data_IF_968037503830
#
_entry.id   IF_968037503830
#
_cell.length_a   1.000
_cell.length_b   1.000
_cell.length_c   1.000
_cell.angle_alpha   90.00
_cell.angle_beta   90.00
_cell.angle_gamma   90.00
#
_symmetry.space_group_name_H-M   'P 1'
#
loop_
_entity.id
_entity.type
_entity.pdbx_description
1 polymer ?
#
# COMPACT_ATOMS: atom_id res chain seq x y z
N UNK A 1 13.73 16.35 -2.48
CA UNK A 1 13.80 15.71 -1.24
C UNK A 1 12.80 17.08 -0.20
N UNK A 2 11.15 16.91 0.31
CA UNK A 2 10.93 17.45 1.51
C UNK A 2 10.55 17.02 2.33
N UNK A 3 10.67 17.48 3.69
CA UNK A 3 10.45 17.13 4.59
C UNK A 3 10.54 17.35 6.32
N UNK A 4 9.70 16.56 6.93
CA UNK A 4 10.33 16.75 8.73
C UNK A 4 10.70 15.01 8.87
N UNK A 5 10.82 15.09 10.14
CA UNK A 5 11.24 13.26 10.65
C UNK A 5 10.31 12.55 10.13
N UNK A 6 8.64 13.25 10.79
CA UNK A 6 7.68 12.01 11.09
C UNK A 6 6.77 12.16 9.17
N UNK A 7 7.29 13.18 7.90
CA UNK A 7 6.47 13.06 7.02
C UNK A 7 7.67 13.94 5.37
N UNK A 8 7.79 12.61 4.59
CA UNK A 8 8.62 13.43 3.58
C UNK A 8 7.98 13.05 2.91
N UNK A 9 8.63 13.82 1.75
CA UNK A 9 7.45 13.83 0.15
C UNK A 9 9.11 13.79 -0.65
N UNK A 10 9.77 13.04 -1.71
CA UNK A 10 10.05 12.96 -2.86
C UNK A 10 9.28 13.42 -4.06
N UNK A 11 10.13 13.79 -4.88
CA UNK A 11 9.65 13.63 -6.27
C UNK A 11 10.24 12.74 -7.44
N UNK A 12 9.61 12.31 -7.52
CA UNK A 12 9.40 10.74 -8.56
C UNK A 12 9.52 11.87 -10.05
N UNK A 13 11.53 11.06 -10.86
CA UNK A 13 11.97 11.68 -12.11
C UNK A 13 12.35 10.57 -12.92
N UNK A 14 11.72 9.43 -13.09
CA UNK A 14 11.80 8.17 -13.72
C UNK A 14 13.07 7.32 -13.39
N UNK A 15 14.05 7.92 -12.21
CA UNK A 15 14.88 7.33 -11.60
C UNK A 15 15.00 6.10 -10.64
N UNK A 16 14.16 5.70 -10.21
CA UNK A 16 13.77 4.83 -9.45
C UNK A 16 13.79 3.31 -10.10
N UNK A 17 14.47 2.77 -10.25
CA UNK A 17 14.80 1.06 -10.64
C UNK A 17 14.81 0.15 -9.44
N UNK A 18 14.41 -0.72 -9.19
CA UNK A 18 14.64 -1.66 -7.93
C UNK A 18 14.37 -3.24 -8.34
N UNK A 19 15.52 -3.65 -8.19
CA UNK A 19 15.48 -5.29 -8.69
C UNK A 19 15.97 -6.28 -7.51
N UNK A 20 15.80 -5.65 -6.69
CA UNK A 20 15.98 -6.88 -5.25
C UNK A 20 14.70 -6.23 -4.38
N UNK A 21 14.14 -6.95 -3.59
CA UNK A 21 13.24 -7.03 -2.59
C UNK A 21 13.54 -6.32 -1.49
N UNK A 22 12.99 -5.48 -1.24
CA UNK A 22 13.36 -4.37 -0.03
C UNK A 22 11.81 -4.24 0.87
N UNK A 23 11.87 -4.83 2.22
CA UNK A 23 10.81 -4.46 3.17
C UNK A 23 11.01 -3.28 3.71
N UNK A 24 9.27 -2.67 3.26
CA UNK A 24 9.13 -1.06 4.47
C UNK A 24 8.60 -1.42 5.71
N UNK A 25 9.38 -0.22 6.05
CA UNK A 25 9.32 -0.05 7.62
C UNK A 25 8.28 1.35 7.44
N UNK A 26 8.05 1.77 6.85
CA UNK A 26 7.24 3.07 6.99
C UNK A 26 6.33 3.01 5.88
N UNK A 27 5.12 4.38 6.01
CA UNK A 27 3.93 3.62 4.92
C UNK A 27 4.46 5.15 3.89
N UNK A 28 4.16 4.31 2.39
CA UNK A 28 4.29 5.20 1.13
C UNK A 28 3.24 5.32 0.42
N UNK A 29 2.95 7.06 0.08
CA UNK A 29 1.66 6.75 -0.79
C UNK A 29 2.50 7.09 -2.24
N UNK A 30 2.09 6.60 -3.34
CA UNK A 30 2.88 7.17 -4.68
C UNK A 30 1.47 7.83 -4.99
N UNK A 31 1.71 9.34 -5.78
CA UNK A 31 0.89 9.56 -6.71
C UNK A 31 1.66 9.94 -7.86
N UNK A 32 0.83 9.30 -8.54
CA UNK A 32 2.09 9.48 -10.36
C UNK A 32 0.94 10.49 -10.73
N UNK A 33 1.84 11.08 -11.62
CA UNK A 33 1.85 12.82 -11.99
C UNK A 33 1.63 12.48 -13.51
N UNK A 34 2.57 11.80 -14.25
CA UNK A 34 2.66 11.38 -15.58
C UNK A 34 3.76 9.87 -15.68
N UNK A 35 3.39 9.63 -17.40
CA UNK A 35 3.90 8.19 -17.45
C UNK A 35 3.32 7.06 -17.05
N UNK A 36 4.32 5.59 -16.88
CA UNK A 36 3.45 4.19 -16.30
C UNK A 36 4.79 3.70 -15.22
N UNK A 37 4.42 3.05 -14.61
CA UNK A 37 5.42 2.77 -13.40
C UNK A 37 4.33 1.36 -13.30
N UNK A 38 5.41 0.37 -12.89
CA UNK A 38 4.72 -1.10 -12.46
C UNK A 38 5.64 -1.42 -11.33
N UNK A 39 4.78 -1.52 -10.13
CA UNK A 39 5.49 -1.98 -8.91
C UNK A 39 4.94 -3.79 -8.29
N UNK A 40 6.10 -4.84 -7.63
CA UNK A 40 5.73 -5.69 -7.55
C UNK A 40 5.84 -5.59 -6.36
N UNK A 41 4.29 -5.57 -5.40
CA UNK A 41 4.22 -5.64 -3.93
C UNK A 41 3.88 -6.87 -3.54
N UNK A 42 4.95 -8.04 -2.71
CA UNK A 42 4.11 -8.81 -2.29
C UNK A 42 3.98 -10.33 -3.52
N UNK A 43 4.18 -10.06 -4.53
CA UNK A 43 4.17 -10.56 -5.64
C UNK A 43 2.66 -10.28 -6.24
N UNK A 44 2.13 -9.45 -6.21
CA UNK A 44 1.25 -8.37 -7.11
C UNK A 44 1.60 -7.85 -7.77
N UNK A 45 1.49 -7.17 -8.72
CA UNK A 45 1.89 -6.59 -9.84
C UNK A 45 1.15 -5.05 -9.76
N UNK A 46 1.27 -4.09 -9.95
CA UNK A 46 -0.05 -3.01 -9.85
C UNK A 46 1.12 -2.30 -10.97
N UNK A 47 0.20 -1.83 -12.31
CA UNK A 47 0.08 -1.10 -13.33
C UNK A 47 -0.17 0.37 -13.04
N UNK A 48 0.81 1.03 -12.30
CA UNK A 48 0.13 2.95 -12.62
C UNK A 48 0.00 3.68 -13.54
N UNK A 49 -0.37 4.65 -13.86
CA UNK A 49 -0.45 5.28 -14.94
C UNK A 49 -0.78 6.77 -13.98
N UNK A 50 -0.47 8.03 -15.04
CA UNK A 50 -1.02 9.44 -14.37
C UNK A 50 -2.81 8.99 -14.45
N UNK A 51 -2.26 10.06 -12.80
CA UNK A 51 -4.10 10.35 -12.42
C UNK A 51 -3.74 9.07 -11.63
N UNK A 52 -3.11 8.51 -10.96
CA UNK A 52 -3.45 6.84 -10.12
C UNK A 52 -2.55 7.54 -8.63
N UNK A 53 -3.14 6.39 -8.02
CA UNK A 53 -1.84 6.50 -6.57
C UNK A 53 -1.77 5.07 -5.98
N UNK A 54 -1.00 4.57 -5.17
CA UNK A 54 -0.59 3.64 -4.98
C UNK A 54 0.07 3.56 -3.65
N UNK A 55 -0.73 3.03 -2.52
CA UNK A 55 -0.20 2.50 -1.34
C UNK A 55 0.54 1.51 -0.79
N UNK A 56 1.83 2.11 -0.01
CA UNK A 56 2.01 0.40 0.28
C UNK A 56 2.43 0.89 1.81
N UNK A 57 2.08 -0.54 2.43
CA UNK A 57 2.15 -0.31 3.71
C UNK A 57 3.45 -0.90 4.90
N UNK A 58 3.33 -0.29 5.46
CA UNK A 58 4.54 -1.31 6.66
C UNK A 58 4.67 -2.66 6.64
N UNK A 59 5.75 -3.06 6.62
CA UNK A 59 5.76 -4.62 6.56
C UNK A 59 5.55 -5.20 5.26
N UNK A 60 5.48 -4.42 4.35
CA UNK A 60 5.41 -4.75 2.76
C UNK A 60 6.60 -5.04 2.10
N UNK A 61 6.57 -5.87 1.28
CA UNK A 61 7.71 -5.83 0.14
C UNK A 61 7.51 -5.79 -1.23
N UNK A 62 8.42 -4.47 -0.79
CA UNK A 62 9.11 -4.10 -2.94
C UNK A 62 9.56 -5.06 -3.66
N UNK A 63 9.14 -6.17 -4.56
CA UNK A 63 10.42 -6.66 -5.00
C UNK A 63 11.00 -6.24 -6.87
N UNK A 64 10.28 -5.45 -7.04
CA UNK A 64 9.96 -4.45 -8.35
C UNK A 64 9.76 -3.39 -8.67
N UNK A 65 10.51 -2.24 -8.73
CA UNK A 65 9.95 -1.52 -9.53
C UNK A 65 10.68 -1.15 -10.72
N UNK A 66 9.86 -0.66 -11.64
CA UNK A 66 10.44 -0.70 -13.39
C UNK A 66 9.06 0.36 -13.89
N UNK A 67 9.76 1.26 -15.16
CA UNK A 67 9.32 2.01 -15.87
C UNK A 67 9.18 1.40 -17.57
N UNK A 68 8.25 1.30 -18.23
CA UNK A 68 8.39 0.37 -19.68
C UNK A 68 9.58 2.08 -20.26
N UNK A 69 9.01 2.66 -20.03
CA UNK A 69 9.77 4.06 -20.95
C UNK A 69 10.46 4.33 -20.12
N UNK A 70 10.85 4.28 -18.89
CA UNK A 70 11.98 4.95 -18.06
C UNK A 70 11.64 6.99 -17.90
N UNK A 71 10.04 6.97 -18.22
CA UNK A 71 9.82 8.02 -18.42
C UNK A 71 8.70 8.18 -17.56
N UNK A 72 8.55 8.47 -16.00
CA UNK A 72 7.26 8.67 -15.25
C UNK A 72 7.90 10.07 -14.31
N UNK A 73 6.40 10.44 -14.21
CA UNK A 73 6.96 11.72 -12.73
C UNK A 73 5.69 11.80 -11.54
N UNK A 74 6.04 12.09 -10.58
CA UNK A 74 5.38 12.38 -9.16
C UNK A 74 5.82 12.27 -8.47
N UNK A 75 5.23 12.11 -7.04
CA UNK A 75 5.60 12.15 -6.09
C UNK A 75 5.18 11.16 -4.52
N UNK A 76 6.38 10.84 -4.13
CA UNK A 76 6.41 9.63 -3.03
C UNK A 76 6.39 10.28 -2.10
N UNK A 77 5.18 10.01 -0.96
CA UNK A 77 4.97 10.97 0.46
C UNK A 77 4.92 9.50 1.46
N UNK A 78 5.99 9.92 2.33
CA UNK A 78 6.58 9.10 3.22
C UNK A 78 5.91 9.05 4.46
N UNK A 79 5.19 8.11 5.53
CA UNK A 79 4.88 8.42 6.71
C UNK A 79 5.59 7.48 7.97
N UNK A 80 6.07 7.99 8.67
CA UNK A 80 6.52 7.06 9.80
C UNK A 80 5.27 6.13 10.74
N UNK A 81 5.54 5.19 11.07
CA UNK A 81 4.44 3.96 11.95
C UNK A 81 4.13 5.50 12.76
N UNK A 82 4.33 6.16 13.31
CA UNK A 82 4.22 6.71 14.67
C UNK A 82 2.88 7.63 14.57
N UNK A 83 3.30 8.45 13.01
CA UNK A 83 2.88 9.71 12.85
C UNK A 83 1.24 8.97 12.44
N UNK A 84 1.20 7.93 11.34
CA UNK A 84 0.26 7.72 11.13
C UNK A 84 -0.85 7.04 12.42
N UNK A 85 -0.57 6.86 13.40
CA UNK A 85 -0.65 6.35 14.52
C UNK A 85 -1.42 7.58 15.53
N UNK A 86 -0.68 8.42 15.18
CA UNK A 86 -0.88 10.02 15.75
C UNK A 86 -2.25 10.88 14.81
N UNK A 87 -2.11 10.36 13.44
CA UNK A 87 -3.51 10.82 12.52
C UNK A 87 -4.99 10.22 12.86
N UNK A 88 -4.48 8.74 13.49
CA UNK A 88 -5.72 7.64 13.52
C UNK A 88 -6.71 7.95 14.95
N UNK A 89 -5.58 8.11 15.74
CA UNK A 89 -5.77 8.41 17.41
C UNK A 89 -6.45 9.98 17.55
N UNK A 90 -6.09 11.03 17.03
CA UNK A 90 -6.45 12.14 16.89
C UNK A 90 -7.90 12.26 16.95
N UNK A 91 -8.42 11.70 15.67
CA UNK A 91 -9.86 12.19 14.92
C UNK A 91 -10.35 10.46 15.20
N UNK A 92 -11.94 10.09 15.77
CA UNK A 92 -12.10 9.21 15.23
C UNK A 92 -12.57 9.06 14.10
N UNK A 93 -11.27 8.52 13.10
CA UNK A 93 -11.10 8.73 11.94
C UNK A 93 -11.66 7.47 10.88
N UNK A 94 -12.41 7.26 10.05
CA UNK A 94 -13.33 6.50 9.51
C UNK A 94 -12.14 5.68 8.25
N UNK A 95 -10.43 6.40 8.61
CA UNK A 95 -10.14 5.97 7.58
C UNK A 95 -9.62 4.52 8.14
N UNK A 96 -9.91 3.59 7.02
CA UNK A 96 -9.85 1.98 7.15
C UNK A 96 -8.50 1.94 7.12
N UNK A 97 -7.51 1.29 7.55
CA UNK A 97 -5.99 0.64 7.45
C UNK A 97 -6.53 -0.12 6.77
N UNK A 98 -7.54 -0.96 7.15
CA UNK A 98 -7.98 -2.37 6.08
C UNK A 98 -7.85 -2.31 4.74
N UNK A 99 -8.84 -0.90 4.17
CA UNK A 99 -8.83 -0.67 3.04
C UNK A 99 -7.88 -0.52 2.25
N UNK A 100 -6.78 0.50 2.40
CA UNK A 100 -5.76 1.04 2.31
C UNK A 100 -4.56 -0.70 1.55
N UNK A 101 -4.93 -1.21 2.64
CA UNK A 101 -4.12 -2.71 2.32
C UNK A 101 -4.56 -4.06 1.43
N UNK A 102 -5.77 -3.51 1.10
CA UNK A 102 -6.94 -4.30 0.68
C UNK A 102 -7.06 -3.85 -0.94
N UNK A 103 -6.97 -2.44 -0.92
CA UNK A 103 -7.37 -1.69 -2.43
C UNK A 103 -6.10 -0.46 -2.44
N UNK A 104 -5.07 -0.80 -2.47
CA UNK A 104 -3.75 0.05 -2.74
C UNK A 104 -3.75 0.62 -3.51
N UNK A 105 -4.04 0.40 -4.96
CA UNK A 105 -3.86 1.13 -6.56
C UNK A 105 -5.70 1.74 -6.37
N UNK A 106 -5.30 2.95 -6.93
CA UNK A 106 -6.54 3.65 -7.28
C UNK A 106 -6.34 4.85 -8.13
N UNK A 107 -7.09 4.84 -9.62
CA UNK A 107 -7.29 5.80 -10.23
C UNK A 107 -8.39 6.60 -10.27
N UNK A 108 -8.24 7.89 -10.12
CA UNK A 108 -9.05 9.22 -10.24
C UNK A 108 -9.14 9.78 -11.79
N UNK A 109 -10.41 10.00 -11.13
CA UNK A 109 -10.81 11.16 -12.51
C UNK A 109 -9.91 12.34 -12.60
N UNK A 110 -10.21 13.03 -13.81
CA UNK A 110 -9.63 14.36 -13.44
C UNK A 110 -9.81 15.06 -12.81
N UNK A 111 -10.89 15.67 -12.06
CA UNK A 111 -11.35 16.05 -11.36
C UNK A 111 -11.07 16.02 -9.34
N UNK A 112 -10.93 14.49 -9.36
CA UNK A 112 -10.54 14.11 -8.50
C UNK A 112 -8.74 14.02 -8.09
N UNK A 113 -8.33 13.70 -9.21
CA UNK A 113 -6.93 13.97 -9.26
C UNK A 113 -6.78 15.63 -8.80
N UNK A 114 -7.24 16.38 -9.50
CA UNK A 114 -6.58 17.94 -9.49
C UNK A 114 -6.84 17.66 -8.03
N UNK A 115 -8.15 17.54 -7.27
CA UNK A 115 -7.87 18.08 -5.53
C UNK A 115 -6.76 17.06 -4.61
N UNK A 116 -6.73 15.61 -5.27
CA UNK A 116 -5.66 14.73 -4.86
C UNK A 116 -4.19 15.95 -5.37
N UNK A 117 -3.83 15.96 -5.90
CA UNK A 117 -2.60 16.89 -6.54
C UNK A 117 -2.35 17.91 -6.13
N UNK A 118 -3.24 18.59 -5.95
CA UNK A 118 -3.33 20.10 -4.86
C UNK A 118 -3.22 19.96 -3.43
N UNK A 119 -3.62 18.94 -2.92
CA UNK A 119 -3.25 18.56 -1.36
C UNK A 119 -1.92 18.06 -1.59
N UNK A 120 -0.94 17.67 -1.97
CA UNK A 120 0.09 17.24 -2.20
C UNK A 120 0.99 18.22 -2.19
N UNK A 121 0.75 19.38 -3.26
CA UNK A 121 1.16 20.75 -3.49
C UNK A 121 1.18 21.71 -1.61
N UNK A 122 -0.19 21.40 -1.43
CA UNK A 122 0.05 22.40 -0.78
C UNK A 122 0.69 21.86 0.54
N UNK A 123 0.54 20.55 0.88
CA UNK A 123 1.67 19.43 1.69
C UNK A 123 2.75 19.76 1.76
N UNK A 124 3.27 20.12 0.68
CA UNK A 124 5.18 20.44 0.54
C UNK A 124 5.14 22.23 0.37
N UNK A 125 4.06 22.59 0.15
CA UNK A 125 4.76 24.49 0.17
C UNK A 125 4.37 24.22 1.91
N UNK A 126 3.62 23.59 2.79
CA UNK A 126 3.41 23.79 4.25
C UNK A 126 4.80 22.84 5.18
N UNK A 127 5.18 21.78 4.25
CA UNK A 127 6.48 21.29 4.87
C UNK A 127 7.99 22.14 4.61
N UNK A 128 7.76 22.71 3.65
CA UNK A 128 8.87 23.99 2.93
C UNK A 128 9.11 25.13 4.08
N UNK A 129 7.99 25.41 4.89
CA UNK A 129 7.18 26.91 5.45
C UNK A 129 7.73 26.79 7.15
N UNK A 130 9.38 26.30 7.19
CA UNK A 130 9.84 25.99 8.32
C UNK A 130 9.41 27.26 9.63
N UNK A 131 9.43 28.72 9.07
CA UNK A 131 9.52 29.24 10.01
C UNK A 131 8.12 29.62 10.79
N UNK A 132 7.02 28.65 10.30
CA UNK A 132 5.53 29.02 10.74
C UNK A 132 5.56 28.36 11.93
N UNK A 133 4.87 28.88 13.01
CA UNK A 133 4.77 28.41 14.43
C UNK A 133 3.93 27.32 14.49
N UNK A 134 2.93 27.19 13.75
CA UNK A 134 1.95 26.08 14.05
C UNK A 134 2.25 24.52 12.53
N UNK A 135 3.08 25.00 12.07
CA UNK A 135 4.11 23.98 11.13
C UNK A 135 3.12 22.79 11.01
N UNK A 136 3.86 22.29 12.06
CA UNK A 136 3.63 20.86 12.71
C UNK A 136 2.42 19.83 12.52
N UNK A 137 0.93 20.95 13.19
CA UNK A 137 -0.04 21.01 13.49
C UNK A 137 -0.83 21.19 11.91
N UNK A 138 -0.05 22.17 10.88
CA UNK A 138 -0.75 22.27 9.33
C UNK A 138 -0.65 21.06 8.70
N UNK A 139 0.84 21.04 8.69
CA UNK A 139 1.13 19.34 8.34
C UNK A 139 0.36 18.34 8.25
N UNK A 140 0.26 17.99 9.61
CA UNK A 140 -0.45 17.12 10.32
C UNK A 140 -2.29 16.91 9.62
N UNK A 141 -3.00 18.43 9.37
CA UNK A 141 -4.13 18.44 9.33
C UNK A 141 -3.79 17.83 7.92
N UNK A 142 -3.42 18.85 6.97
CA UNK A 142 -3.54 18.60 5.41
C UNK A 142 -2.88 17.03 5.25
N UNK A 143 -2.19 16.15 5.44
CA UNK A 143 -1.82 14.93 5.74
C UNK A 143 -3.21 14.37 6.04
N UNK A 144 -4.45 14.56 6.94
CA UNK A 144 -5.23 13.75 7.55
C UNK A 144 -6.17 14.19 6.08
N UNK A 145 -6.29 15.60 5.48
CA UNK A 145 -7.46 15.73 4.49
C UNK A 145 -7.19 15.12 2.89
N UNK A 146 -5.63 15.07 2.92
CA UNK A 146 -5.35 14.24 1.94
C UNK A 146 -5.88 12.60 1.69
N UNK A 147 -5.88 11.84 2.95
CA UNK A 147 -5.64 10.84 3.25
C UNK A 147 -7.54 10.65 3.51
N UNK A 148 -7.97 11.51 4.03
CA UNK A 148 -9.77 11.12 3.83
C UNK A 148 -10.37 11.34 2.45
N UNK A 149 -9.75 12.04 1.19
CA UNK A 149 -10.16 12.14 0.03
C UNK A 149 -9.54 10.61 -0.82
N UNK A 150 -8.64 10.33 -0.31
CA UNK A 150 -8.23 8.70 -0.80
C UNK A 150 -9.16 7.74 -0.14
N UNK A 151 -9.65 8.06 1.02
CA UNK A 151 -10.15 7.05 2.09
C UNK A 151 -12.41 7.08 1.24
N UNK A 152 -12.66 7.86 1.19
CA UNK A 152 -13.74 8.38 0.25
C UNK A 152 -14.27 7.85 -1.39
N UNK A 153 -12.71 7.97 -1.93
CA UNK A 153 -12.47 7.73 -3.33
C UNK A 153 -13.00 5.87 -3.15
N UNK A 154 -12.24 5.48 -2.33
CA UNK A 154 -12.20 3.52 -1.64
C UNK A 154 -13.75 3.31 -1.75
N UNK A 155 -13.81 3.91 -0.92
CA UNK A 155 -15.45 3.81 -0.08
C UNK A 155 -16.71 3.54 -1.36
N UNK A 156 -16.27 4.75 -2.27
CA UNK A 156 -17.46 4.70 -3.36
C UNK A 156 -17.14 3.71 -4.47
N UNK A 157 -15.89 3.19 -4.44
CA UNK A 157 -15.92 2.41 -5.57
C UNK A 157 -15.74 0.98 -5.35
N UNK A 158 -16.15 0.52 -3.88
CA UNK A 158 -16.23 -0.65 -3.07
C UNK A 158 -17.86 -0.70 -2.63
N UNK A 159 -18.80 0.39 -2.82
CA UNK A 159 -20.61 0.77 -2.19
C UNK A 159 -21.11 -0.17 -2.96
N UNK A 160 -20.62 -0.75 -4.52
CA UNK A 160 -21.54 -1.25 -5.03
C UNK A 160 -21.15 -3.20 -5.23
N UNK A 161 -19.88 -3.57 -4.78
CA UNK A 161 -19.44 -5.22 -4.27
C UNK A 161 -20.51 -5.93 -3.44
N UNK A 162 -21.19 -6.88 -4.01
CA UNK A 162 -21.94 -7.71 -3.54
C UNK A 162 -21.54 -8.02 -2.24
N UNK A 163 -22.38 -8.88 -0.95
CA UNK A 163 -21.98 -8.79 0.37
C UNK A 163 -20.97 -10.20 0.31
N UNK A 164 -21.31 -10.74 -0.88
CA UNK A 164 -20.44 -12.21 -0.88
C UNK A 164 -19.30 -11.98 -1.44
N UNK A 165 -18.91 -11.40 -2.44
CA UNK A 165 -17.89 -10.66 -2.77
C UNK A 165 -17.07 -10.57 -1.74
N UNK A 166 -17.67 -9.23 -0.76
CA UNK A 166 -17.27 -8.54 0.67
C UNK A 166 -16.27 -10.01 1.62
N UNK A 167 -16.97 -10.79 1.65
CA UNK A 167 -16.89 -11.72 2.18
C UNK A 167 -15.30 -12.44 1.76
N UNK A 168 -15.61 -13.20 0.57
CA UNK A 168 -14.72 -14.54 -0.15
C UNK A 168 -13.40 -13.10 0.38
N UNK A 169 -13.41 -11.74 -0.35
CA UNK A 169 -12.20 -11.25 -0.04
C UNK A 169 -11.41 -10.48 1.06
N UNK A 170 -12.57 -10.79 2.23
CA UNK A 170 -11.89 -11.12 3.61
C UNK A 170 -10.72 -12.28 3.98
N UNK A 171 -11.67 -13.47 3.79
CA UNK A 171 -11.48 -14.27 3.56
C UNK A 171 -9.82 -13.97 3.01
N UNK A 172 -9.76 -13.97 1.76
CA UNK A 172 -8.32 -13.95 1.19
C UNK A 172 -7.63 -12.92 1.99
N UNK A 173 -7.47 -11.78 1.97
CA UNK A 173 -7.11 -10.78 2.95
C UNK A 173 -6.06 -11.88 4.05
N UNK A 174 -7.15 -12.27 5.08
CA UNK A 174 -7.11 -13.06 6.78
C UNK A 174 -6.01 -14.00 6.10
N UNK A 175 -6.16 -14.51 4.89
CA UNK A 175 -4.67 -15.81 4.92
C UNK A 175 -3.87 -15.48 4.36
N UNK A 176 -3.37 -14.34 3.60
CA UNK A 176 -2.28 -13.35 3.32
C UNK A 176 -1.52 -12.94 4.23
N UNK A 177 -2.49 -12.15 5.30
CA UNK A 177 -1.85 -12.01 6.47
C UNK A 177 -1.46 -12.97 7.15
N UNK A 178 -1.81 -13.98 7.39
CA UNK A 178 -1.36 -15.29 8.40
C UNK A 178 -0.67 -15.83 7.67
N UNK A 179 -0.46 -15.89 6.28
CA UNK A 179 0.77 -16.09 5.16
C UNK A 179 2.28 -15.38 6.04
N UNK A 180 2.07 -14.35 5.83
CA UNK A 180 3.11 -12.62 6.09
C UNK A 180 3.65 -13.40 7.57
N UNK A 181 2.76 -13.69 8.50
CA UNK A 181 2.99 -13.54 9.83
C UNK A 181 3.93 -15.00 10.44
N UNK A 182 3.70 -16.15 9.21
CA UNK A 182 4.13 -17.37 9.76
C UNK A 182 4.61 -18.74 8.62
N UNK A 183 4.48 -18.02 7.82
CA UNK A 183 5.14 -19.02 6.55
C UNK A 183 6.08 -19.47 6.77
N UNK A 184 7.18 -18.83 7.94
CA UNK A 184 8.07 -19.74 8.81
C UNK A 184 8.36 -21.18 9.25
N UNK A 185 7.07 -20.94 10.11
CA UNK A 185 6.76 -21.95 10.67
C UNK A 185 5.49 -22.76 10.13
N UNK A 186 5.03 -22.22 9.50
CA UNK A 186 3.61 -23.17 8.83
C UNK A 186 3.33 -22.97 7.55
N UNK A 187 3.65 -24.13 6.78
CA UNK A 187 3.72 -24.88 5.36
C UNK A 187 2.23 -25.10 4.65
N UNK A 188 1.36 -25.84 5.78
CA UNK A 188 0.65 -26.57 4.73
C UNK A 188 -1.12 -25.28 4.58
N UNK A 189 -1.65 -25.44 3.70
CA UNK A 189 -3.12 -24.87 3.63
C UNK A 189 -4.06 -25.18 4.51
N UNK A 190 -4.13 -26.33 4.99
CA UNK A 190 -5.09 -27.38 5.82
C UNK A 190 -4.53 -26.52 7.28
N UNK A 191 -3.12 -25.99 7.95
CA UNK A 191 -3.42 -25.00 8.78
C UNK A 191 -4.31 -23.69 8.75
N UNK A 192 -3.63 -23.14 7.59
CA UNK A 192 -4.25 -21.66 7.35
C UNK A 192 -5.48 -21.94 7.17
N UNK A 193 -6.49 -22.66 6.65
CA UNK A 193 -8.28 -22.64 7.11
C UNK A 193 -8.15 -23.13 8.52
N UNK A 194 -7.27 -24.11 8.72
CA UNK A 194 -8.27 -24.01 9.91
C UNK A 194 -8.29 -22.79 11.47
N UNK A 195 -6.76 -22.63 11.38
CA UNK A 195 -7.11 -20.77 12.13
C UNK A 195 -7.90 -20.36 11.50
N UNK A 196 -8.37 -19.95 10.45
CA UNK A 196 -9.46 -19.31 10.04
C UNK A 196 -11.02 -19.88 9.93
N UNK A 197 -11.27 -20.87 10.45
CA UNK A 197 -12.49 -21.93 10.99
C UNK A 197 -13.23 -21.98 9.37
N UNK A 198 -12.21 -22.61 8.57
CA UNK A 198 -13.03 -22.75 7.13
C UNK A 198 -12.13 -24.24 6.51
N UNK A 199 -13.25 -24.53 5.76
CA UNK A 199 -12.36 -25.80 4.47
C UNK A 199 -11.17 -25.46 3.87
N UNK A 200 -10.09 -26.34 3.95
CA UNK A 200 -9.34 -25.99 3.20
C UNK A 200 -9.41 -25.64 1.37
N UNK A 201 -10.66 -27.02 1.00
CA UNK A 201 -11.14 -26.34 -0.58
C UNK A 201 -11.70 -25.53 -0.55
N UNK A 202 -12.47 -24.66 0.47
CA UNK A 202 -13.54 -23.65 -0.12
C UNK A 202 -12.07 -22.30 0.24
N UNK A 203 -11.03 -22.04 1.32
CA UNK A 203 -9.81 -21.23 1.00
C UNK A 203 -8.88 -21.58 -0.02
N UNK A 204 -9.10 -22.57 -0.64
CA UNK A 204 -8.12 -22.81 -2.16
C UNK A 204 -9.25 -22.46 -3.03
N UNK A 205 -10.58 -21.94 -3.40
CA UNK A 205 -11.37 -21.86 -4.15
C UNK A 205 -11.01 -20.55 -4.54
N UNK A 206 -11.83 -19.84 -3.09
CA UNK A 206 -10.79 -18.12 -3.45
C UNK A 206 -10.05 -17.66 -3.47
N UNK A 207 -8.78 -18.39 -3.23
CA UNK A 207 -8.23 -17.91 -3.28
C UNK A 207 -7.17 -17.73 -5.06
N UNK A 208 -7.97 -19.14 -5.37
CA UNK A 208 -7.90 -19.37 -6.91
C UNK A 208 -8.88 -18.19 -7.67
N UNK A 209 -9.84 -18.09 -7.30
CA UNK A 209 -10.68 -17.14 -8.08
C UNK A 209 -10.33 -15.45 -7.61
N UNK A 210 -9.65 -15.30 -7.02
CA UNK A 210 -9.70 -13.78 -6.55
C UNK A 210 -7.81 -13.71 -7.28
N UNK A 211 -6.53 -14.62 -7.01
CA UNK A 211 -5.58 -14.57 -7.26
C UNK A 211 -4.84 -15.50 -8.48
N UNK A 212 -6.20 -15.84 -9.10
CA UNK A 212 -5.40 -16.41 -10.38
C UNK A 212 -4.45 -18.01 -10.23
N UNK A 213 -4.25 -18.01 -8.82
CA UNK A 213 -3.33 -19.32 -8.21
C UNK A 213 -3.59 -19.50 -6.98
N UNK A 214 -3.01 -20.91 -6.64
CA UNK A 214 -3.06 -21.79 -5.73
C UNK A 214 -2.16 -20.88 -4.29
N UNK A 215 -3.79 -21.16 -3.03
CA UNK A 215 -2.66 -20.83 -1.80
C UNK A 215 -1.60 -21.47 -1.67
N UNK A 216 -1.63 -22.77 -2.08
CA UNK A 216 0.03 -23.73 -1.70
C UNK A 216 1.09 -22.80 -2.43
N UNK A 217 0.99 -22.01 -3.84
CA UNK A 217 2.20 -21.25 -4.44
C UNK A 217 2.51 -20.01 -3.57
N UNK A 218 1.13 -18.97 -2.99
CA UNK A 218 0.82 -18.13 -2.31
C UNK A 218 2.06 -18.49 -0.79
N UNK A 219 1.90 -19.61 -0.29
CA UNK A 219 2.70 -20.09 0.62
C UNK A 219 4.26 -19.97 0.49
N UNK A 220 4.31 -21.23 -0.58
CA UNK A 220 5.98 -21.10 -1.36
C UNK A 220 6.82 -19.75 -1.46
N UNK A 221 5.58 -19.04 -1.94
CA UNK A 221 6.54 -18.12 -2.66
C UNK A 221 6.77 -16.79 -1.19
N UNK A 222 5.73 -16.74 -0.28
CA UNK A 222 6.35 -16.15 1.11
C UNK A 222 7.24 -16.51 1.45
N UNK A 223 7.71 -18.07 1.78
CA UNK A 223 8.67 -18.76 2.37
C UNK A 223 10.08 -18.17 1.31
N UNK A 224 9.63 -18.52 0.16
CA UNK A 224 11.41 -18.11 -0.78
C UNK A 224 11.37 -16.38 -0.02
N UNK A 225 10.59 -15.39 -0.23
CA UNK A 225 10.82 -14.20 0.03
C UNK A 225 11.29 -13.96 1.20
N UNK A 226 10.78 -14.56 2.04
CA UNK A 226 11.28 -14.74 3.43
C UNK A 226 12.95 -15.04 3.61
N UNK A 227 13.18 -16.30 3.34
CA UNK A 227 14.39 -17.09 3.35
C UNK A 227 15.34 -15.88 2.09
N UNK A 228 14.96 -15.30 1.28
CA UNK A 228 16.08 -14.62 0.95
C UNK A 228 16.14 -13.16 1.43
N UNK A 229 15.43 -12.50 2.05
CA UNK A 229 15.14 -11.36 2.63
C UNK A 229 16.63 -12.23 4.24
N UNK A 230 16.35 -12.93 4.83
CA UNK A 230 17.18 -13.24 5.85
C UNK A 230 18.49 -13.77 5.27
N UNK A 231 18.89 -14.34 4.47
CA UNK A 231 19.93 -14.27 3.54
C UNK A 231 20.58 -13.27 3.37
N UNK A 232 20.28 -11.98 2.98
CA UNK A 232 20.48 -10.67 2.89
C UNK A 232 21.25 -9.91 4.19
N UNK A 233 20.06 -10.40 5.45
CA UNK A 233 20.42 -9.69 6.30
C UNK A 233 21.87 -10.59 7.18
N UNK A 234 22.35 -11.38 6.30
CA UNK A 234 23.59 -12.10 7.38
C UNK A 234 25.15 -11.29 6.64
N UNK A 235 25.18 -10.41 5.71
CA UNK A 235 26.02 -10.15 4.79
C UNK A 235 26.21 -8.85 5.48
#
# INVERSE_FOLDING_TARGET
EYGQERVKIYRLDGSIDIDAPIRIHNYHLIVLTSGELEVDINFRVFKMKAGSSLHISSGDVIRKISSPANEYSGYQIVFSPEFQTEIRTTRKSPISLQLKKEFPYQEFTESEYEVIHSSVLRLISYIENTSHQFQGIIVRNETHTLLLHLSDKRRKGHASTDINANHQEMIRKRFLNLVDGHCDEQHSVSWYAEAMMISPDYLSKIIREYDGTSARIWINKAIISKAEFMMRQKD
#
